data_IF_433745883372
#
_entry.id   IF_433745883372
#
_cell.length_a   1.000
_cell.length_b   1.000
_cell.length_c   1.000
_cell.angle_alpha   90.00
_cell.angle_beta   90.00
_cell.angle_gamma   90.00
#
_symmetry.space_group_name_H-M   'P 1'
#
loop_
_entity.id
_entity.type
_entity.pdbx_description
1 polymer ?
#
# COMPACT_ATOMS: atom_id res chain seq x y z
N UNK A 1 17.30 2.30 -22.64
CA UNK A 1 16.97 2.66 -21.68
C UNK A 1 16.37 1.38 -20.74
N UNK A 2 17.36 0.70 -19.50
CA UNK A 2 17.08 -0.14 -18.81
C UNK A 2 15.58 -0.08 -18.06
N UNK A 3 14.18 -0.42 -18.63
CA UNK A 3 13.73 -0.70 -18.11
C UNK A 3 14.04 -1.26 -16.46
N UNK A 4 13.46 -0.47 -15.23
CA UNK A 4 13.55 -0.72 -13.82
C UNK A 4 12.70 -2.18 -13.72
N UNK A 5 13.49 -2.72 -12.34
CA UNK A 5 12.75 -3.22 -11.59
C UNK A 5 11.70 -3.19 -10.60
N UNK A 6 10.77 -3.38 -11.19
CA UNK A 6 9.36 -3.18 -10.56
C UNK A 6 8.87 -4.39 -9.53
N UNK A 7 8.47 -3.82 -8.62
CA UNK A 7 7.83 -4.75 -7.21
C UNK A 7 6.78 -4.51 -6.62
N UNK A 8 5.31 -5.14 -6.89
CA UNK A 8 4.54 -5.41 -6.00
C UNK A 8 4.31 -5.87 -4.54
N UNK A 9 4.21 -4.87 -3.66
CA UNK A 9 4.42 -5.45 -2.20
C UNK A 9 2.98 -5.29 -1.37
N UNK A 10 2.51 -6.00 -0.98
CA UNK A 10 1.38 -6.13 0.04
C UNK A 10 1.79 -6.09 1.86
N UNK A 11 0.88 -5.33 2.30
CA UNK A 11 1.62 -4.85 3.54
C UNK A 11 0.66 -5.84 4.36
N UNK A 12 1.10 -6.28 5.20
CA UNK A 12 1.43 -7.80 6.17
C UNK A 12 -0.31 -7.29 7.24
N UNK A 13 -0.85 -8.11 7.67
CA UNK A 13 -1.92 -8.08 8.70
C UNK A 13 -1.45 -7.98 10.14
N UNK A 14 0.07 -7.99 10.20
CA UNK A 14 0.79 -7.01 11.53
C UNK A 14 0.76 -5.72 11.16
N UNK A 15 0.71 -4.69 9.82
CA UNK A 15 0.46 -3.69 10.06
C UNK A 15 -0.53 -2.87 10.35
N UNK A 16 -0.72 -2.37 11.55
CA UNK A 16 -1.93 -2.16 12.43
C UNK A 16 -2.40 -0.97 11.14
N UNK A 17 -3.64 -0.81 10.63
CA UNK A 17 -4.35 0.54 9.74
C UNK A 17 -3.47 -0.32 7.90
N UNK A 18 -2.75 -0.67 8.12
CA UNK A 18 -2.25 -0.79 6.46
C UNK A 18 -2.19 -2.63 6.03
N UNK A 19 -2.71 -3.31 6.04
CA UNK A 19 -2.93 -4.57 6.31
C UNK A 19 -3.57 -4.90 5.54
N UNK A 20 -3.05 -5.50 3.61
CA UNK A 20 -3.59 -5.60 2.67
C UNK A 20 -3.57 -5.04 1.73
N UNK A 21 -2.80 -3.42 2.09
CA UNK A 21 -3.15 -2.64 1.03
C UNK A 21 -1.61 -2.80 0.21
N UNK A 22 -2.27 -3.07 -1.04
CA UNK A 22 -0.59 -3.48 -2.61
C UNK A 22 -0.28 -1.66 -3.08
N UNK A 23 1.14 -1.85 -3.09
CA UNK A 23 1.60 -0.64 -3.81
C UNK A 23 2.44 -1.24 -4.43
N UNK A 24 3.56 -0.23 -4.86
CA UNK A 24 4.44 -0.61 -5.65
C UNK A 24 5.44 0.10 -6.14
N UNK A 25 7.37 -0.42 -5.90
CA UNK A 25 8.03 0.85 -6.34
C UNK A 25 8.64 -0.07 -7.10
N UNK A 26 9.90 0.76 -7.14
CA UNK A 26 10.96 0.69 -8.85
C UNK A 26 12.48 0.71 -8.17
N UNK A 27 13.40 -0.42 -8.64
CA UNK A 27 14.90 -0.70 -8.37
C UNK A 27 15.17 -0.43 -9.78
N UNK A 28 16.32 -0.36 -9.29
CA UNK A 28 17.53 -0.69 -10.43
C UNK A 28 17.48 -1.92 -10.78
N UNK A 29 17.55 -2.94 -9.77
CA UNK A 29 17.60 -3.97 -10.12
C UNK A 29 17.33 -4.96 -9.05
N UNK A 30 17.16 -6.19 -9.45
CA UNK A 30 16.51 -7.24 -8.25
C UNK A 30 17.82 -7.74 -7.25
N UNK A 31 19.08 -7.39 -7.10
CA UNK A 31 19.82 -7.19 -6.21
C UNK A 31 19.75 -6.33 -5.28
N UNK A 32 19.34 -5.01 -6.07
CA UNK A 32 18.85 -3.75 -4.97
C UNK A 32 17.36 -4.04 -4.11
N UNK A 33 16.62 -4.34 -4.93
CA UNK A 33 15.25 -4.95 -3.98
C UNK A 33 15.61 -5.86 -3.39
N UNK A 34 16.71 -7.50 -3.21
CA UNK A 34 16.89 -8.10 -2.53
C UNK A 34 17.18 -7.54 -1.11
N UNK A 35 18.50 -7.24 -1.06
CA UNK A 35 19.29 -5.97 -0.24
C UNK A 35 18.03 -5.37 0.80
N UNK A 36 17.19 -4.38 0.37
CA UNK A 36 16.40 -3.41 0.65
C UNK A 36 15.11 -4.76 1.39
N UNK A 37 14.97 -5.40 0.67
CA UNK A 37 13.40 -5.97 1.09
C UNK A 37 13.94 -7.30 2.39
N UNK A 38 15.50 -7.28 2.89
CA UNK A 38 15.67 -8.27 4.03
C UNK A 38 15.16 -7.43 5.23
N UNK A 39 15.03 -6.17 5.57
CA UNK A 39 14.94 -5.95 6.90
C UNK A 39 13.31 -5.49 6.59
N UNK A 40 12.75 -5.93 5.35
CA UNK A 40 10.86 -5.59 5.76
C UNK A 40 9.80 -7.02 6.29
N UNK A 41 9.79 -6.89 7.04
CA UNK A 41 8.93 -7.74 7.71
C UNK A 41 7.38 -7.29 7.96
N UNK A 42 7.19 -6.31 7.67
CA UNK A 42 6.29 -5.49 7.44
C UNK A 42 5.48 -5.42 6.02
N UNK A 43 5.93 -6.51 5.21
CA UNK A 43 5.34 -6.40 3.22
C UNK A 43 5.84 -7.82 3.15
N UNK A 44 5.10 -8.25 2.27
CA UNK A 44 4.87 -9.56 1.44
C UNK A 44 4.98 -8.85 -0.15
N UNK A 45 5.95 -9.95 -1.08
CA UNK A 45 6.16 -9.64 -2.34
C UNK A 45 4.88 -10.44 -2.94
N UNK A 46 3.87 -9.27 -3.73
CA UNK A 46 2.88 -9.98 -4.71
C UNK A 46 2.97 -10.38 -5.72
N UNK A 47 3.86 -9.75 -6.16
CA UNK A 47 4.43 -9.93 -7.80
C UNK A 47 5.78 -8.67 -7.91
N UNK A 48 7.03 -9.33 -9.14
CA UNK A 48 8.34 -9.12 -9.10
C UNK A 48 8.65 -8.83 -10.09
N UNK A 49 9.78 -7.86 -10.87
CA UNK A 49 10.11 -8.28 -12.15
C UNK A 49 8.69 -7.93 -13.08
N UNK A 50 7.56 -6.97 -13.16
CA UNK A 50 6.83 -6.69 -13.34
C UNK A 50 6.45 -5.37 -14.66
N UNK A 51 5.66 -5.10 -15.35
CA UNK A 51 5.77 -3.78 -15.46
C UNK A 51 4.80 -2.85 -14.99
N UNK A 52 5.15 -1.53 -15.27
CA UNK A 52 4.59 -0.53 -14.84
C UNK A 52 2.52 -0.63 -14.59
N UNK A 53 2.60 -1.08 -15.81
CA UNK A 53 0.66 -1.52 -16.28
C UNK A 53 0.22 -2.37 -14.82
N UNK A 54 0.97 -3.57 -15.09
CA UNK A 54 0.70 -4.71 -13.43
C UNK A 54 0.86 -4.35 -12.65
N UNK A 55 1.61 -3.11 -12.10
CA UNK A 55 1.97 -2.25 -10.93
C UNK A 55 0.66 -1.76 -10.72
N UNK A 56 0.03 -1.09 -11.54
CA UNK A 56 -1.58 -0.40 -11.58
C UNK A 56 -2.51 -1.20 -11.27
N UNK A 57 -2.68 -2.53 -12.28
CA UNK A 57 -3.13 -3.40 -11.79
C UNK A 57 -3.54 -4.19 -10.27
N UNK A 58 -2.28 -4.35 -9.79
CA UNK A 58 -2.47 -5.28 -8.85
C UNK A 58 -2.40 -3.87 -7.33
N UNK A 59 -2.13 -2.56 -7.80
CA UNK A 59 -2.60 -1.38 -7.04
C UNK A 59 -4.25 -1.87 -6.70
N UNK A 60 -4.98 -1.50 -8.17
CA UNK A 60 -5.99 -1.28 -7.98
C UNK A 60 -7.44 -2.67 -7.43
N UNK A 61 -6.44 -3.76 -7.46
CA UNK A 61 -7.26 -4.83 -7.08
C UNK A 61 -6.92 -5.23 -5.29
N UNK A 62 -6.26 -3.81 -4.60
CA UNK A 62 -6.56 -3.88 -2.81
C UNK A 62 -7.88 -3.57 -2.58
N UNK A 63 -8.24 -4.46 -1.63
CA UNK A 63 -9.92 -4.94 -1.23
C UNK A 63 -10.38 -3.63 -0.25
N UNK A 64 -11.46 -3.09 -1.11
CA UNK A 64 -12.16 -1.59 0.20
C UNK A 64 -11.76 -1.76 1.19
N UNK A 65 -11.69 -2.83 2.24
CA UNK A 65 -12.04 -3.07 3.57
C UNK A 65 -10.24 -2.73 3.95
N UNK A 66 -9.40 -2.69 3.20
CA UNK A 66 -7.87 -2.82 3.83
C UNK A 66 -8.10 -1.10 3.52
N UNK A 67 -8.46 -0.29 2.67
CA UNK A 67 -8.48 1.27 2.56
C UNK A 67 -9.55 2.00 3.36
N UNK A 68 -10.61 0.98 3.97
CA UNK A 68 -11.44 1.58 5.26
C UNK A 68 -10.60 1.50 6.67
N UNK A 69 -10.15 0.04 6.74
CA UNK A 69 -9.57 0.02 7.96
C UNK A 69 -8.11 1.26 8.04
N UNK A 70 -7.29 1.14 7.02
CA UNK A 70 -6.63 2.37 6.86
C UNK A 70 -7.36 3.52 7.34
N UNK A 71 -8.12 4.08 6.73
CA UNK A 71 -8.70 5.48 6.92
C UNK A 71 -9.52 5.52 8.48
N UNK A 72 -10.01 4.19 9.26
CA UNK A 72 -10.16 4.50 10.69
C UNK A 72 -9.07 4.29 11.09
N UNK A 73 -8.34 3.94 11.16
CA UNK A 73 -6.67 3.65 12.16
C UNK A 73 -5.84 5.16 11.89
N UNK A 74 -5.94 5.52 11.31
CA UNK A 74 -5.62 7.25 10.39
C UNK A 74 -6.41 8.38 11.19
N UNK A 75 -7.49 7.90 11.50
CA UNK A 75 -8.46 8.69 11.90
C UNK A 75 -8.67 8.86 13.85
N UNK A 76 -7.99 7.59 13.92
CA UNK A 76 -8.34 6.94 15.36
C UNK A 76 -7.06 7.89 15.87
N UNK A 77 -7.39 8.65 17.02
CA UNK A 77 -6.15 9.15 17.99
C UNK A 77 -5.91 7.91 19.18
N UNK A 78 -4.65 7.03 18.52
CA UNK A 78 -3.89 6.29 19.47
C UNK A 78 -4.12 6.05 21.21
N UNK A 79 -4.13 7.38 21.56
CA UNK A 79 -4.22 7.77 23.19
C UNK A 79 -5.76 7.69 23.72
N UNK A 80 -6.61 8.00 23.02
CA UNK A 80 -8.07 8.39 23.68
C UNK A 80 -8.49 6.84 22.65
N UNK A 81 -8.27 6.50 21.80
CA UNK A 81 -9.10 5.73 20.78
C UNK A 81 -10.33 6.50 20.51
N UNK A 82 -10.43 7.55 20.66
CA UNK A 82 -11.62 8.56 19.71
C UNK A 82 -11.55 8.99 18.22
N UNK A 83 -12.44 8.56 17.55
CA UNK A 83 -12.61 8.56 15.86
C UNK A 83 -12.81 10.36 16.04
N UNK A 84 -11.37 10.77 14.82
CA UNK A 84 -12.20 12.34 14.14
C UNK A 84 -12.51 11.85 12.98
N UNK A 85 -13.48 12.28 12.93
CA UNK A 85 -14.73 12.14 11.69
C UNK A 85 -14.65 12.92 10.54
N UNK A 86 -14.45 14.09 10.45
CA UNK A 86 -13.43 14.78 9.75
C UNK A 86 -12.51 14.28 9.06
N UNK A 87 -11.70 13.96 9.94
CA UNK A 87 -10.30 13.23 9.39
C UNK A 87 -10.91 11.57 8.87
N UNK A 88 -11.71 11.03 9.14
CA UNK A 88 -11.79 10.12 8.43
C UNK A 88 -12.52 9.95 6.94
N UNK A 89 -13.68 10.46 7.34
CA UNK A 89 -14.33 11.51 5.80
C UNK A 89 -13.10 11.96 4.37
N UNK A 90 -12.32 12.80 5.33
CA UNK A 90 -11.23 13.07 4.15
C UNK A 90 -9.89 11.94 3.47
N UNK A 91 -9.84 10.64 4.38
CA UNK A 91 -9.12 9.15 3.79
C UNK A 91 -9.90 8.92 3.48
N UNK A 92 -11.04 8.83 3.36
CA UNK A 92 -12.27 7.74 2.99
C UNK A 92 -12.63 8.40 1.60
N UNK A 93 -12.62 9.82 1.21
CA UNK A 93 -12.60 10.38 0.12
C UNK A 93 -11.60 10.17 -0.59
N UNK A 94 -10.30 10.29 0.11
CA UNK A 94 -8.74 10.45 -0.74
C UNK A 94 -8.60 8.90 -1.24
N UNK A 95 -9.17 8.11 -0.92
CA UNK A 95 -9.08 6.61 -1.01
C UNK A 95 -10.23 6.75 -2.51
N UNK A 96 -11.35 6.68 -2.64
CA UNK A 96 -12.41 7.20 -3.66
C UNK A 96 -11.54 8.11 -4.38
N UNK A 97 -11.03 8.88 -4.87
CA UNK A 97 -10.42 9.96 -5.85
C UNK A 97 -9.63 8.88 -6.06
N UNK A 98 -8.50 8.43 -5.21
CA UNK A 98 -7.37 7.83 -5.53
C UNK A 98 -7.62 6.47 -6.69
N UNK A 99 -8.63 6.17 -6.14
CA UNK A 99 -8.85 5.15 -7.21
C UNK A 99 -9.62 4.77 -8.40
N UNK A 100 -10.19 6.33 -8.43
CA UNK A 100 -10.86 6.67 -9.56
C UNK A 100 -9.66 7.59 -10.48
N UNK A 101 -8.61 7.96 -9.88
CA UNK A 101 -8.29 8.67 -10.72
C UNK A 101 -6.57 8.32 -11.59
N UNK A 102 -6.84 6.98 -11.26
CA UNK A 102 -5.77 6.33 -11.47
C UNK A 102 -6.23 4.86 -12.34
#
# INVERSE_FOLDING_TARGET
MSEGYFVALRYCEHVEGYAGIITWTQFSSKSAFDNWYRGQNEKEVVEEGITPERCVELTKSTPMGAYTECAYHRATDPVTGEINSSRLQYELTKFHRGILAR
#
